data_IF_626565945258
#
_entry.id   IF_626565945258
#
_cell.length_a   1.000
_cell.length_b   1.000
_cell.length_c   1.000
_cell.angle_alpha   90.00
_cell.angle_beta   90.00
_cell.angle_gamma   90.00
#
_symmetry.space_group_name_H-M   'P 1'
#
loop_
_entity.id
_entity.type
_entity.pdbx_description
1 polymer ?
#
# COMPACT_ATOMS: atom_id res chain seq x y z
N UNK A 1 -18.43 -8.44 6.88
CA UNK A 1 -17.92 -6.86 7.95
C UNK A 1 -16.64 -6.97 6.94
N UNK A 2 -16.20 -7.09 5.94
CA UNK A 2 -15.15 -6.35 5.57
C UNK A 2 -15.80 -5.89 3.47
N UNK A 3 -16.98 -6.58 3.25
CA UNK A 3 -17.47 -6.61 2.41
C UNK A 3 -16.31 -6.68 1.04
N UNK A 4 -16.44 -5.16 0.66
CA UNK A 4 -15.90 -4.85 -0.81
C UNK A 4 -14.36 -4.17 -0.47
N UNK A 5 -13.60 -4.62 0.48
CA UNK A 5 -12.27 -4.20 0.68
C UNK A 5 -11.33 -4.90 0.75
N UNK A 6 -9.87 -4.96 0.28
CA UNK A 6 -8.98 -5.23 0.67
C UNK A 6 -7.65 -5.15 0.86
N UNK A 7 -6.71 -5.63 1.16
CA UNK A 7 -5.19 -5.22 2.12
C UNK A 7 -4.27 -6.04 1.77
N UNK A 8 -3.34 -6.18 0.44
CA UNK A 8 -2.09 -7.58 0.47
C UNK A 8 -0.85 -7.10 0.02
N UNK A 9 -0.34 -7.92 0.55
CA UNK A 9 0.95 -7.84 0.77
C UNK A 9 1.93 -8.21 -0.33
N UNK A 10 2.34 -7.58 -1.85
CA UNK A 10 2.59 -7.93 -2.99
C UNK A 10 4.27 -7.99 -2.57
N UNK A 11 4.45 -9.29 -2.04
CA UNK A 11 6.11 -9.91 -1.47
C UNK A 11 6.83 -9.39 -2.52
N UNK A 12 7.17 -9.71 -3.64
CA UNK A 12 7.78 -9.47 -4.79
C UNK A 12 7.69 -8.27 -5.60
N UNK A 13 6.99 -7.25 -5.03
CA UNK A 13 7.13 -6.19 -5.86
C UNK A 13 7.46 -5.12 -4.49
N UNK A 14 7.52 -5.68 -2.77
CA UNK A 14 7.64 -4.97 -1.73
C UNK A 14 6.79 -3.75 -1.67
N UNK A 15 5.38 -4.21 -1.60
CA UNK A 15 4.15 -3.00 -2.19
C UNK A 15 2.94 -3.20 -1.27
N UNK A 16 2.43 -2.58 -0.44
CA UNK A 16 0.66 -2.89 -0.22
C UNK A 16 0.04 -2.25 -1.36
N UNK A 17 -1.09 -3.48 -1.65
CA UNK A 17 -2.43 -3.12 -2.48
C UNK A 17 -3.46 -2.90 -1.92
N UNK A 18 -4.00 -1.60 -1.82
CA UNK A 18 -5.21 -2.06 -1.34
C UNK A 18 -6.41 -1.31 -2.26
N UNK A 19 -7.38 -2.32 -1.97
CA UNK A 19 -8.96 -2.56 -2.65
C UNK A 19 -10.25 -2.03 -2.22
N UNK A 20 -11.03 -1.16 -2.99
CA UNK A 20 -12.16 -0.73 -2.58
C UNK A 20 -13.23 -1.11 -3.89
N UNK A 21 -13.93 -1.60 -4.21
CA UNK A 21 -14.90 -2.16 -5.06
C UNK A 21 -14.33 -1.93 -5.95
N UNK A 22 -14.39 -1.41 -7.56
CA UNK A 22 -14.03 -1.80 -8.43
C UNK A 22 -12.63 -0.97 -8.23
N UNK A 23 -11.96 0.05 -7.55
CA UNK A 23 -11.05 1.10 -7.53
C UNK A 23 -9.97 0.21 -6.22
N UNK A 24 -8.22 1.03 -6.41
CA UNK A 24 -7.22 0.55 -6.02
C UNK A 24 -6.43 1.38 -5.69
N UNK A 25 -5.45 0.77 -4.93
CA UNK A 25 -3.84 1.86 -4.91
C UNK A 25 -3.24 1.08 -4.26
N UNK A 26 -1.82 1.73 -4.82
CA UNK A 26 -0.47 1.22 -4.24
C UNK A 26 0.00 2.11 -3.32
N UNK A 27 0.66 1.47 -2.45
CA UNK A 27 1.18 1.93 -0.92
C UNK A 27 2.56 1.35 -0.48
N UNK A 28 3.34 2.52 -0.02
CA UNK A 28 4.43 1.64 0.65
C UNK A 28 4.64 0.36 1.89
N UNK A 29 5.13 -0.58 1.56
CA UNK A 29 4.73 -1.63 2.43
C UNK A 29 5.50 -1.21 4.11
N UNK A 30 4.97 -1.86 5.06
CA UNK A 30 5.81 -1.92 6.50
C UNK A 30 7.24 -2.03 6.73
N UNK A 31 7.90 -2.67 5.36
CA UNK A 31 9.06 -2.80 6.02
C UNK A 31 10.24 -1.71 5.24
N UNK A 32 11.34 -1.79 5.75
CA UNK A 32 12.63 -0.71 5.94
C UNK A 32 13.96 -1.85 5.15
N UNK A 33 15.01 -0.86 5.11
CA UNK A 33 15.96 -1.86 5.00
C UNK A 33 16.93 -1.39 6.15
N UNK A 34 17.84 -1.49 6.35
CA UNK A 34 18.60 -0.67 7.44
C UNK A 34 18.74 0.50 7.68
N UNK A 35 18.48 1.21 6.25
CA UNK A 35 18.68 2.87 6.33
C UNK A 35 17.34 3.51 6.42
N UNK A 36 16.19 2.57 6.50
CA UNK A 36 14.76 3.50 6.14
C UNK A 36 14.38 3.57 5.24
N UNK A 37 15.06 3.02 4.30
CA UNK A 37 14.68 2.80 2.83
C UNK A 37 14.10 1.56 2.16
N UNK A 38 12.75 1.71 0.84
CA UNK A 38 11.84 0.89 0.98
C UNK A 38 12.65 0.59 -0.68
N UNK A 39 12.79 -1.00 -0.41
CA UNK A 39 12.88 -1.67 -1.90
C UNK A 39 12.24 -2.00 -2.41
N UNK A 40 11.25 -0.99 -3.08
CA UNK A 40 10.66 -1.28 -4.02
C UNK A 40 10.70 -2.26 -5.22
N UNK A 41 9.89 -3.59 -5.74
CA UNK A 41 10.21 -4.52 -6.74
C UNK A 41 11.48 -5.44 -5.95
N UNK A 42 12.24 -5.31 -4.73
CA UNK A 42 13.09 -5.90 -4.74
C UNK A 42 14.72 -5.86 -5.20
N UNK A 43 14.13 -4.61 -5.75
CA UNK A 43 15.49 -4.74 -6.92
C UNK A 43 16.96 -4.16 -6.19
N UNK A 44 17.28 -3.74 -4.87
CA UNK A 44 18.19 -3.27 -4.63
C UNK A 44 18.78 -4.72 -3.82
N UNK A 45 17.73 -5.58 -3.61
CA UNK A 45 18.31 -6.98 -3.09
C UNK A 45 18.30 -6.67 -1.41
N UNK A 46 18.23 -5.65 -0.74
CA UNK A 46 18.70 -5.39 0.58
C UNK A 46 17.49 -6.51 1.68
N UNK A 47 18.13 -6.70 2.64
CA UNK A 47 17.04 -7.25 3.44
C UNK A 47 16.08 -5.90 4.38
N UNK A 48 14.80 -7.08 4.15
CA UNK A 48 13.99 -5.86 4.87
C UNK A 48 13.38 -5.99 5.93
N UNK A 49 13.26 -4.86 7.18
CA UNK A 49 12.91 -5.11 8.69
C UNK A 49 11.54 -4.66 8.50
N UNK A 50 10.57 -5.18 9.43
CA UNK A 50 9.14 -4.58 9.92
C UNK A 50 9.88 -4.00 11.11
N UNK A 51 9.12 -2.27 10.15
CA UNK A 51 8.54 -0.97 10.37
C UNK A 51 7.39 -0.72 11.44
N UNK A 52 8.01 -0.70 12.63
CA UNK A 52 6.31 -0.80 13.59
C UNK A 52 5.28 0.46 13.37
N UNK A 53 6.14 1.35 13.29
CA UNK A 53 5.43 2.74 13.07
C UNK A 53 4.56 2.86 12.04
N UNK A 54 4.78 2.40 10.23
CA UNK A 54 4.14 2.13 9.20
C UNK A 54 3.15 0.82 9.39
N UNK A 55 3.43 0.15 10.33
CA UNK A 55 2.47 -0.90 10.21
C UNK A 55 1.46 -0.80 11.34
N UNK A 56 1.64 -0.05 12.40
CA UNK A 56 0.27 0.55 13.15
C UNK A 56 -0.29 1.60 11.90
N UNK A 57 0.24 2.26 11.47
CA UNK A 57 -0.76 3.42 10.17
C UNK A 57 -1.79 2.30 9.33
N UNK A 58 -0.84 1.38 8.70
CA UNK A 58 -1.58 0.58 7.96
C UNK A 58 -2.72 -0.56 9.18
N UNK A 59 -2.29 -0.78 10.06
CA UNK A 59 -3.13 -1.27 10.92
C UNK A 59 -4.52 -0.76 11.33
N UNK A 60 -3.71 0.70 11.92
CA UNK A 60 -5.69 2.11 11.92
C UNK A 60 -6.32 1.95 10.90
N UNK A 61 -5.32 2.18 9.22
CA UNK A 61 -6.30 2.59 8.43
C UNK A 61 -7.48 1.34 8.08
N UNK A 62 -6.60 0.09 8.80
CA UNK A 62 -7.93 -1.13 8.61
C UNK A 62 -8.37 -1.03 9.82
N UNK A 63 -8.46 -1.14 10.63
CA UNK A 63 -9.17 -1.34 11.89
C UNK A 63 -10.56 0.17 12.03
N UNK A 64 -9.68 1.11 11.72
CA UNK A 64 -11.08 2.14 11.48
C UNK A 64 -11.80 2.33 10.90
N UNK A 65 -11.77 1.15 9.80
CA UNK A 65 -12.55 0.94 8.18
C UNK A 65 -12.29 2.43 7.03
N UNK A 66 -10.84 2.62 7.29
CA UNK A 66 -10.31 3.78 6.39
C UNK A 66 -10.56 3.77 5.07
N UNK A 67 -10.25 2.65 4.33
CA UNK A 67 -9.87 2.15 3.34
C UNK A 67 -10.95 3.06 2.04
N UNK A 68 -11.94 3.13 2.47
CA UNK A 68 -12.98 3.49 1.17
C UNK A 68 -12.41 5.12 0.98
N UNK A 69 -12.17 5.49 2.08
CA UNK A 69 -11.82 7.23 2.35
C UNK A 69 -10.64 7.18 1.98
N UNK A 70 -9.74 6.45 2.04
CA UNK A 70 -8.46 6.33 1.47
C UNK A 70 -8.45 6.61 0.27
N UNK A 71 -8.92 5.35 -0.46
CA UNK A 71 -9.05 5.17 -1.64
C UNK A 71 -9.44 6.23 -2.37
N UNK A 72 -10.84 6.89 -2.63
CA UNK A 72 -11.14 7.76 -3.42
C UNK A 72 -10.50 8.82 -2.90
N UNK A 73 -9.97 9.45 -2.27
CA UNK A 73 -9.30 10.71 -1.93
C UNK A 73 -7.79 10.57 -2.78
N UNK A 74 -7.40 9.23 -3.10
CA UNK A 74 -6.29 8.89 -4.33
C UNK A 74 -6.80 8.97 -5.42
N UNK A 75 -7.91 8.66 -5.37
CA UNK A 75 -8.38 8.34 -7.02
C UNK A 75 -8.65 10.16 -7.57
N UNK A 76 -9.34 10.84 -6.58
CA UNK A 76 -9.19 12.42 -6.59
C UNK A 76 -8.35 13.23 -7.19
N UNK A 77 -6.78 12.37 -6.15
CA UNK A 77 -5.26 12.90 -6.42
C UNK A 77 -4.61 12.66 -7.83
N UNK A 78 -5.27 11.58 -8.40
CA UNK A 78 -4.82 11.39 -9.34
C UNK A 78 -5.16 11.60 -10.70
N UNK A 79 -4.71 12.81 -11.60
CA UNK A 79 -4.89 12.81 -12.86
C UNK A 79 -4.73 11.51 -13.91
N UNK A 80 -6.25 10.89 -13.98
CA UNK A 80 -5.91 9.61 -14.44
C UNK A 80 -5.96 9.79 -16.08
N UNK A 81 -4.76 9.58 -16.70
CA UNK A 81 -5.05 9.20 -18.61
C UNK A 81 -5.45 7.61 -18.59
N UNK A 82 -5.38 6.79 -17.76
CA UNK A 82 -5.79 5.79 -18.00
C UNK A 82 -4.60 4.48 -17.44
N UNK A 83 -4.30 4.08 -16.75
CA UNK A 83 -3.26 3.26 -17.05
C UNK A 83 -2.87 2.48 -15.80
N UNK A 84 -2.99 1.06 -15.52
CA UNK A 84 -2.18 0.36 -14.55
C UNK A 84 -0.52 0.22 -14.32
N UNK A 85 0.18 1.56 -15.29
CA UNK A 85 1.68 2.01 -15.18
C UNK A 85 2.06 2.73 -14.24
N UNK A 86 1.23 3.07 -13.57
CA UNK A 86 2.45 3.81 -12.13
C UNK A 86 2.78 3.07 -11.30
N UNK A 87 4.02 2.11 -11.75
CA UNK A 87 4.97 0.99 -11.34
C UNK A 87 6.03 1.57 -11.85
#
# INVERSE_FOLDING_TARGET
CGGDIGMYLLIKKCIVLILHVDNGNFMNPPYLDAHGEVDVGLRRGRPQYLNMKRYDELRKLWLTHGIPSFVARKIEQSIDFGGWMTL
#
